data_IF_848693057684
#
_entry.id   IF_848693057684
#
_cell.length_a   1.000
_cell.length_b   1.000
_cell.length_c   1.000
_cell.angle_alpha   90.00
_cell.angle_beta   90.00
_cell.angle_gamma   90.00
#
_symmetry.space_group_name_H-M   'P 1'
#
loop_
_entity.id
_entity.type
_entity.pdbx_description
1 polymer ?
#
# COMPACT_ATOMS: atom_id res chain seq x y z
N UNK A 1 45.79 4.95 36.66
CA UNK A 1 44.90 5.59 36.52
C UNK A 1 44.10 5.79 34.97
N UNK A 2 45.20 6.04 34.23
CA UNK A 2 44.39 5.83 32.28
C UNK A 2 43.92 4.12 32.00
N UNK A 3 44.16 3.25 32.42
CA UNK A 3 44.34 1.99 32.06
C UNK A 3 42.49 1.19 32.53
N UNK A 4 42.26 1.98 33.51
CA UNK A 4 40.91 1.54 33.66
C UNK A 4 39.69 2.48 33.23
N UNK A 5 40.26 3.45 32.72
CA UNK A 5 39.40 4.51 31.95
C UNK A 5 39.07 3.80 30.98
N UNK A 6 39.91 3.57 30.38
CA UNK A 6 39.94 2.66 28.59
C UNK A 6 38.84 1.41 28.40
N UNK A 7 39.04 0.27 29.66
CA UNK A 7 38.83 -0.42 29.65
C UNK A 7 36.80 -0.31 29.96
N UNK A 8 36.20 0.57 30.72
CA UNK A 8 35.04 1.45 30.77
C UNK A 8 34.39 1.73 29.87
N UNK A 9 35.53 2.51 29.17
CA UNK A 9 34.97 3.09 27.76
C UNK A 9 34.55 2.07 26.91
N UNK A 10 35.08 1.37 26.65
CA UNK A 10 35.05 0.07 25.49
C UNK A 10 33.92 -0.38 25.88
N UNK A 11 33.74 -0.33 27.74
CA UNK A 11 32.53 -1.53 28.01
C UNK A 11 30.94 -0.61 28.00
N UNK A 12 30.91 0.81 27.93
CA UNK A 12 29.86 1.25 27.73
C UNK A 12 29.62 1.35 26.50
N UNK A 13 31.06 2.05 25.23
CA UNK A 13 30.28 1.81 23.90
C UNK A 13 29.83 0.73 23.57
N UNK A 14 30.39 -0.60 23.85
CA UNK A 14 30.14 -2.06 23.57
C UNK A 14 28.38 -2.09 23.60
N UNK A 15 27.99 -1.42 24.83
CA UNK A 15 26.30 -1.57 25.46
C UNK A 15 25.87 -0.93 24.84
N UNK A 16 26.26 0.29 24.46
CA UNK A 16 25.41 1.29 23.85
C UNK A 16 25.19 1.13 22.42
N UNK A 17 25.94 0.56 21.75
CA UNK A 17 26.22 -0.18 20.62
C UNK A 17 24.82 -1.32 20.09
N UNK A 18 25.31 -2.25 21.31
CA UNK A 18 23.81 -3.11 20.64
C UNK A 18 22.71 -2.57 20.99
N UNK A 19 22.72 -1.87 21.85
CA UNK A 19 21.09 -1.11 21.73
C UNK A 19 20.37 -0.16 20.59
N UNK A 20 21.29 0.24 20.00
CA UNK A 20 21.60 1.02 18.32
C UNK A 20 21.05 0.20 17.36
N UNK A 21 21.55 -0.79 17.63
CA UNK A 21 21.50 -2.18 16.32
C UNK A 21 20.26 -3.28 16.79
N UNK A 22 20.16 -2.89 17.97
CA UNK A 22 18.89 -3.66 18.24
C UNK A 22 17.75 -2.80 17.54
N UNK A 23 18.12 -1.62 18.30
CA UNK A 23 16.68 -0.54 17.70
C UNK A 23 16.74 -0.38 15.83
N UNK A 24 17.92 -0.34 15.58
CA UNK A 24 17.58 -0.48 13.85
C UNK A 24 16.65 -1.77 13.62
N UNK A 25 17.34 -2.65 14.21
CA UNK A 25 17.10 -4.28 13.34
C UNK A 25 15.19 -3.99 13.98
N UNK A 26 14.94 -3.45 14.96
CA UNK A 26 13.34 -3.77 15.17
C UNK A 26 12.77 -2.56 14.30
N UNK A 27 13.50 -1.41 14.01
CA UNK A 27 12.46 -0.81 13.20
C UNK A 27 12.53 -1.03 11.67
N UNK A 28 13.72 -1.76 11.27
CA UNK A 28 13.55 -2.18 10.15
C UNK A 28 12.64 -3.41 9.84
N UNK A 29 12.82 -4.18 11.05
CA UNK A 29 11.42 -5.90 11.25
C UNK A 29 10.20 -4.64 11.01
N UNK A 30 9.81 -4.19 11.95
CA UNK A 30 8.56 -3.04 11.98
C UNK A 30 8.32 -2.06 10.44
N UNK A 31 9.39 -2.31 9.52
CA UNK A 31 8.90 -1.19 8.58
C UNK A 31 8.77 -2.54 6.95
N UNK A 32 9.42 -2.93 7.74
CA UNK A 32 9.31 -4.81 6.74
C UNK A 32 7.94 -5.72 6.62
N UNK A 33 7.86 -5.79 8.48
CA UNK A 33 5.88 -6.43 9.04
C UNK A 33 5.16 -5.23 8.28
N UNK A 34 5.17 -3.99 8.69
CA UNK A 34 4.33 -3.23 7.90
C UNK A 34 4.03 -2.97 6.07
N UNK A 35 5.17 -3.21 5.96
CA UNK A 35 4.98 -3.14 3.73
C UNK A 35 4.62 -4.34 3.75
N UNK A 36 4.81 -5.86 4.60
CA UNK A 36 3.83 -7.26 4.13
C UNK A 36 2.75 -7.16 4.30
N UNK A 37 2.29 -6.31 5.16
CA UNK A 37 1.10 -6.42 5.46
C UNK A 37 0.45 -5.30 4.47
N UNK A 38 0.81 -4.61 4.10
CA UNK A 38 0.18 -3.10 3.42
C UNK A 38 0.09 -4.23 1.74
N UNK A 39 1.44 -4.41 1.55
CA UNK A 39 1.00 -5.52 0.42
C UNK A 39 0.17 -6.53 0.55
N UNK A 40 0.17 -6.98 1.37
CA UNK A 40 -1.25 -7.99 1.72
C UNK A 40 -2.49 -7.65 1.18
N UNK A 41 -2.72 -5.91 1.81
CA UNK A 41 -3.45 -5.42 1.52
C UNK A 41 -4.00 -4.05 -0.07
N UNK A 42 -2.66 -4.26 -0.56
CA UNK A 42 -2.49 -3.27 -1.98
C UNK A 42 -2.74 -4.34 -2.78
N UNK A 43 -2.45 -5.41 -3.09
CA UNK A 43 -3.23 -6.40 -4.03
C UNK A 43 -4.81 -6.68 -4.24
N UNK A 44 -5.67 -5.74 -3.30
CA UNK A 44 -7.06 -4.90 -3.60
C UNK A 44 -6.92 -4.05 -4.13
N UNK A 45 -5.79 -2.89 -4.44
CA UNK A 45 -6.01 -2.16 -5.20
C UNK A 45 -5.76 -2.23 -6.85
N UNK A 46 -6.33 -3.60 -6.90
CA UNK A 46 -6.48 -3.86 -8.50
C UNK A 46 -7.30 -2.89 -9.20
N UNK A 47 -6.78 -2.23 -9.80
CA UNK A 47 -7.84 -1.48 -11.38
C UNK A 47 -9.02 -1.81 -11.34
N UNK A 48 -9.19 -3.02 -11.38
CA UNK A 48 -10.71 -3.72 -12.02
C UNK A 48 -11.24 -3.78 -10.81
N UNK A 49 -11.34 -3.72 -9.83
CA UNK A 49 -11.69 -3.45 -8.12
C UNK A 49 -12.52 -2.23 -8.10
N UNK A 50 -11.52 -1.11 -8.08
CA UNK A 50 -11.64 0.44 -8.32
C UNK A 50 -12.86 0.46 -9.50
N UNK A 51 -13.17 -0.22 -10.94
CA UNK A 51 -13.56 0.17 -11.53
C UNK A 51 -15.29 -0.53 -11.28
N UNK A 52 -15.22 -2.15 -10.84
CA UNK A 52 -16.36 -2.42 -10.85
C UNK A 52 -17.14 -1.33 -9.13
N UNK A 53 -16.75 -1.21 -8.18
CA UNK A 53 -17.26 -0.32 -7.82
C UNK A 53 -17.68 1.11 -7.50
N UNK A 54 -16.79 1.86 -9.39
CA UNK A 54 -17.33 2.92 -9.43
C UNK A 54 -18.53 2.23 -10.25
N UNK A 55 -18.87 1.41 -11.43
CA UNK A 55 -20.19 0.87 -12.13
C UNK A 55 -20.79 0.94 -11.19
N UNK A 56 -21.00 0.17 -9.85
CA UNK A 56 -22.07 -0.13 -8.61
C UNK A 56 -22.82 0.78 -8.14
N UNK A 57 -21.97 2.19 -8.24
CA UNK A 57 -22.40 3.94 -7.97
C UNK A 57 -23.05 4.35 -9.00
N UNK A 58 -22.52 4.02 -10.48
CA UNK A 58 -23.18 4.62 -11.54
C UNK A 58 -24.59 4.02 -11.75
N UNK A 59 -24.99 2.53 -11.37
CA UNK A 59 -25.95 2.09 -10.94
C UNK A 59 -26.97 2.24 -10.05
N UNK A 60 -26.66 3.05 -9.39
CA UNK A 60 -27.43 3.31 -8.18
C UNK A 60 -28.19 4.59 -8.39
N UNK A 61 -26.98 5.43 -8.71
CA UNK A 61 -27.73 7.05 -9.21
C UNK A 61 -28.39 6.60 -10.50
N UNK A 62 -28.59 5.98 -11.00
CA UNK A 62 -29.57 5.47 -12.47
C UNK A 62 -30.54 5.01 -11.93
N UNK A 63 -30.70 4.13 -11.01
CA UNK A 63 -32.22 3.38 -10.10
C UNK A 63 -32.43 4.67 -9.37
N UNK A 64 -32.20 5.59 -9.02
CA UNK A 64 -32.05 6.77 -8.18
C UNK A 64 -33.23 7.90 -9.57
N UNK A 65 -33.32 7.57 -10.65
CA UNK A 65 -33.56 8.71 -11.52
C UNK A 65 -32.85 9.73 -11.69
N UNK A 66 -31.29 10.05 -11.22
CA UNK A 66 -30.83 11.17 -11.29
C UNK A 66 -30.11 10.94 -12.44
N UNK A 67 -29.80 10.21 -13.31
CA UNK A 67 -29.50 9.91 -14.72
C UNK A 67 -30.15 9.54 -15.78
N UNK A 68 -30.13 9.90 -16.97
CA UNK A 68 -30.46 9.98 -18.56
C UNK A 68 -29.77 8.35 -18.74
N UNK A 69 -31.07 7.68 -19.46
CA UNK A 69 -30.71 6.09 -20.15
C UNK A 69 -29.25 6.43 -20.82
N UNK A 70 -29.09 7.63 -21.43
CA UNK A 70 -27.96 8.61 -22.45
C UNK A 70 -26.93 8.43 -21.67
N UNK A 71 -26.92 9.19 -20.43
CA UNK A 71 -25.91 9.12 -19.61
C UNK A 71 -25.29 8.05 -19.06
N UNK A 72 -26.45 7.14 -18.38
CA UNK A 72 -25.66 6.13 -18.34
C UNK A 72 -25.10 5.33 -19.35
N UNK A 73 -25.82 5.07 -20.10
CA UNK A 73 -25.16 4.29 -21.53
C UNK A 73 -23.33 5.02 -22.07
N UNK A 74 -23.19 6.26 -21.84
CA UNK A 74 -22.03 6.91 -22.45
C UNK A 74 -20.98 6.54 -21.06
N UNK A 75 -21.77 6.70 -19.47
CA UNK A 75 -20.42 6.67 -18.88
C UNK A 75 -20.26 4.63 -18.66
N UNK A 76 -21.33 4.12 -18.76
CA UNK A 76 -20.97 2.39 -18.50
C UNK A 76 -20.10 1.88 -19.57
N UNK A 77 -20.07 2.63 -21.02
CA UNK A 77 -19.13 2.37 -22.09
C UNK A 77 -17.44 2.70 -21.89
N UNK A 78 -17.75 4.30 -21.37
CA UNK A 78 -16.58 4.34 -21.12
C UNK A 78 -15.40 3.49 -19.74
N UNK A 79 -16.00 3.27 -18.64
CA UNK A 79 -15.94 2.75 -17.72
C UNK A 79 -15.18 0.91 -18.33
N UNK A 80 -16.09 0.68 -19.27
CA UNK A 80 -15.78 -0.93 -19.71
C UNK A 80 -14.61 -0.90 -20.13
N UNK A 81 -14.42 0.30 -21.61
CA UNK A 81 -12.93 0.24 -22.22
C UNK A 81 -11.96 0.25 -21.47
N UNK A 82 -12.24 0.99 -20.53
CA UNK A 82 -11.11 1.69 -19.03
C UNK A 82 -10.37 0.36 -18.62
N UNK A 83 -11.76 -0.57 -18.39
CA UNK A 83 -11.75 -2.24 -17.21
C UNK A 83 -10.74 -2.91 -18.86
N UNK A 84 -10.96 -3.01 -20.01
CA UNK A 84 -10.34 -4.07 -20.84
C UNK A 84 -9.32 -3.68 -21.39
N UNK A 85 -8.61 -1.71 -21.33
CA UNK A 85 -7.48 -2.07 -21.39
C UNK A 85 -6.51 -2.04 -20.31
N UNK A 86 -6.88 -1.56 -19.61
CA UNK A 86 -6.07 -2.03 -17.67
C UNK A 86 -5.86 -4.06 -18.18
N UNK A 87 -6.92 -4.66 -18.22
CA UNK A 87 -6.38 -6.14 -18.56
C UNK A 87 -5.61 -6.35 -19.65
N UNK A 88 -5.41 -5.50 -20.73
CA UNK A 88 -4.47 -6.16 -21.83
C UNK A 88 -3.07 -5.52 -21.28
N UNK A 89 -2.60 -4.79 -20.55
CA UNK A 89 -1.09 -4.28 -20.04
C UNK A 89 -0.87 -4.79 -18.84
N UNK A 90 -1.28 -6.24 -18.32
CA UNK A 90 -0.73 -6.81 -17.49
C UNK A 90 -0.26 -8.27 -17.75
N UNK A 91 -0.44 -8.77 -19.76
CA UNK A 91 -0.17 -9.30 -19.73
C UNK A 91 1.41 -9.91 -20.78
N UNK A 92 1.93 -8.22 -21.07
CA UNK A 92 3.13 -8.43 -21.72
C UNK A 92 4.32 -8.25 -21.18
#
# INVERSE_FOLDING_TARGET
MQAADAEKFWEVMSATTWMWVGLIVALLALAWFASRIRSWFHEDDDPAGATDRMLSEIREIYADGDLSEEEFRSIKGRLLQRREGAATEDDE
#
